data_IF_808559385962
#
_entry.id   IF_808559385962
#
_cell.length_a   1.000
_cell.length_b   1.000
_cell.length_c   1.000
_cell.angle_alpha   90.00
_cell.angle_beta   90.00
_cell.angle_gamma   90.00
#
_symmetry.space_group_name_H-M   'P 1'
#
loop_
_entity.id
_entity.type
_entity.pdbx_description
1 polymer ?
#
# COMPACT_ATOMS: atom_id res chain seq x y z
N UNK A 1 8.11 -37.24 -33.54
CA UNK A 1 8.20 -36.05 -33.49
C UNK A 1 7.77 -35.36 -32.13
N UNK A 2 7.90 -35.30 -31.43
CA UNK A 2 7.39 -34.82 -29.93
C UNK A 2 8.54 -34.87 -28.64
N UNK A 3 9.12 -35.08 -28.21
CA UNK A 3 9.99 -34.93 -26.86
C UNK A 3 11.34 -34.37 -27.44
N UNK A 4 11.39 -34.12 -28.19
CA UNK A 4 12.56 -33.25 -28.53
C UNK A 4 12.41 -31.60 -28.22
N UNK A 5 11.28 -31.12 -28.21
CA UNK A 5 10.41 -29.92 -27.95
C UNK A 5 10.01 -29.36 -27.38
N UNK A 6 9.88 -30.75 -26.29
CA UNK A 6 9.00 -30.70 -24.74
C UNK A 6 11.03 -30.43 -23.87
N UNK A 7 11.39 -31.03 -24.16
CA UNK A 7 12.56 -30.94 -23.95
C UNK A 7 13.41 -29.48 -24.25
N UNK A 8 13.64 -29.21 -25.02
CA UNK A 8 14.23 -28.21 -25.85
C UNK A 8 13.17 -26.39 -25.16
N UNK A 9 11.80 -26.70 -24.63
CA UNK A 9 11.24 -25.75 -23.78
C UNK A 9 11.56 -26.14 -22.35
N UNK A 10 11.87 -27.07 -22.27
CA UNK A 10 12.38 -27.60 -20.84
C UNK A 10 13.77 -26.70 -20.24
N UNK A 11 14.77 -26.79 -20.98
CA UNK A 11 16.20 -26.36 -20.97
C UNK A 11 16.14 -24.67 -21.32
N UNK A 12 15.10 -24.10 -22.47
CA UNK A 12 14.66 -22.30 -22.51
C UNK A 12 14.45 -22.21 -21.38
N UNK A 13 13.43 -22.59 -20.39
CA UNK A 13 12.40 -22.38 -19.33
C UNK A 13 13.78 -22.77 -17.84
N UNK A 14 14.72 -23.41 -17.97
CA UNK A 14 15.91 -23.76 -16.89
C UNK A 14 17.01 -22.65 -16.81
N UNK A 15 17.53 -22.03 -18.02
CA UNK A 15 17.93 -20.96 -18.79
C UNK A 15 17.77 -19.64 -18.40
N UNK A 16 16.15 -19.73 -18.28
CA UNK A 16 15.37 -18.20 -17.87
C UNK A 16 15.56 -18.50 -16.50
N UNK A 17 15.25 -19.29 -15.93
CA UNK A 17 15.34 -19.37 -14.07
C UNK A 17 16.69 -19.38 -13.86
N UNK A 18 17.89 -19.59 -14.58
CA UNK A 18 19.54 -19.49 -13.91
C UNK A 18 19.70 -17.76 -14.41
N UNK A 19 19.24 -17.33 -15.69
CA UNK A 19 19.45 -15.82 -15.51
C UNK A 19 18.69 -15.03 -14.62
N UNK A 20 17.56 -15.60 -14.07
CA UNK A 20 16.98 -14.68 -12.91
C UNK A 20 17.52 -15.05 -11.44
N UNK A 21 18.07 -16.14 -11.23
CA UNK A 21 18.81 -16.25 -10.18
C UNK A 21 19.67 -15.55 -9.92
N UNK A 22 20.70 -15.63 -11.59
CA UNK A 22 21.94 -14.27 -11.33
C UNK A 22 21.38 -12.87 -11.14
N UNK A 23 20.36 -12.43 -11.96
CA UNK A 23 19.92 -11.03 -11.74
C UNK A 23 19.40 -10.84 -10.08
N UNK A 24 18.71 -11.99 -9.96
CA UNK A 24 18.79 -11.94 -8.09
C UNK A 24 19.79 -11.96 -7.37
N UNK A 25 20.83 -12.15 -7.38
CA UNK A 25 22.81 -12.58 -6.90
C UNK A 25 23.22 -10.83 -7.31
N UNK A 26 22.77 -10.35 -8.57
CA UNK A 26 23.54 -9.01 -8.88
C UNK A 26 22.68 -7.57 -7.99
N UNK A 27 21.27 -7.88 -7.86
CA UNK A 27 20.74 -7.20 -7.11
C UNK A 27 20.90 -7.49 -5.36
N UNK A 28 21.45 -8.95 -5.13
CA UNK A 28 22.13 -9.20 -3.50
C UNK A 28 23.47 -8.11 -3.50
N UNK A 29 23.94 -7.95 -3.92
CA UNK A 29 25.40 -7.52 -4.10
C UNK A 29 25.15 -6.61 -4.36
N UNK A 30 24.47 -5.14 -4.45
CA UNK A 30 24.15 -4.25 -4.63
C UNK A 30 24.08 -3.53 -3.50
N UNK A 31 24.89 -2.46 -2.90
CA UNK A 31 24.99 -1.74 -1.46
C UNK A 31 24.01 -0.90 -2.05
N UNK A 32 22.83 -0.85 -1.47
CA UNK A 32 21.70 0.04 -1.51
C UNK A 32 21.74 0.97 -0.41
N UNK A 33 22.28 2.15 -0.41
CA UNK A 33 21.87 3.09 0.58
C UNK A 33 20.59 3.05 1.23
N UNK A 34 20.23 2.42 2.30
CA UNK A 34 19.03 2.34 2.90
C UNK A 34 19.14 3.37 3.95
N UNK A 35 18.55 4.77 3.50
CA UNK A 35 18.39 6.01 3.94
C UNK A 35 17.38 5.82 5.23
N UNK A 36 17.68 6.18 6.85
CA UNK A 36 16.56 6.33 7.54
C UNK A 36 15.18 6.57 7.15
N UNK A 37 14.31 6.05 7.38
CA UNK A 37 13.07 6.48 7.40
C UNK A 37 12.28 6.94 8.63
N UNK A 38 12.43 8.30 8.38
CA UNK A 38 12.10 9.23 9.79
C UNK A 38 10.68 9.61 9.67
N UNK A 39 10.01 9.70 10.91
CA UNK A 39 8.38 9.95 10.64
C UNK A 39 8.46 11.57 11.99
N UNK A 40 8.01 12.25 11.59
CA UNK A 40 7.70 13.95 11.99
C UNK A 40 5.89 13.58 12.50
N UNK A 41 5.84 13.62 13.61
CA UNK A 41 4.12 14.02 14.25
C UNK A 41 4.45 15.05 14.62
N UNK A 42 3.26 16.02 14.00
CA UNK A 42 3.17 17.28 14.68
C UNK A 42 1.95 17.55 15.32
N UNK A 43 1.17 18.05 16.50
CA UNK A 43 0.34 18.18 16.88
C UNK A 43 -0.17 19.41 17.20
N UNK A 44 -0.92 20.26 17.21
CA UNK A 44 -1.56 21.46 17.48
C UNK A 44 -1.16 21.86 18.82
N UNK A 45 -0.80 22.43 19.19
CA UNK A 45 0.02 22.97 20.73
C UNK A 45 -0.84 23.52 21.07
N UNK A 46 -1.46 25.27 20.27
CA UNK A 46 -2.02 26.06 21.09
C UNK A 46 -3.73 26.16 20.71
N UNK A 47 -4.22 27.11 21.28
CA UNK A 47 -5.78 27.81 20.72
C UNK A 47 -5.92 28.70 19.65
N UNK A 48 -4.44 29.02 19.23
CA UNK A 48 -4.31 30.11 18.23
C UNK A 48 -4.04 29.07 17.04
N UNK A 49 -3.58 28.09 16.73
CA UNK A 49 -3.11 27.07 15.52
C UNK A 49 -3.92 26.74 15.18
N UNK A 50 -5.25 26.61 15.57
CA UNK A 50 -6.50 26.40 14.69
C UNK A 50 -7.91 27.17 14.61
N UNK A 51 -8.13 27.37 13.45
CA UNK A 51 -9.29 28.33 13.34
C UNK A 51 -10.25 27.87 12.25
N UNK A 52 -11.47 27.99 12.39
CA UNK A 52 -12.31 27.98 11.85
C UNK A 52 -13.42 29.61 11.41
N UNK A 53 -13.38 30.00 9.91
CA UNK A 53 -14.50 30.91 9.21
C UNK A 53 -16.07 30.50 10.09
N UNK A 54 -16.75 31.38 10.36
CA UNK A 54 -17.71 31.25 10.83
C UNK A 54 -18.63 32.70 11.06
N UNK A 55 -20.02 32.44 10.38
CA UNK A 55 -20.89 33.03 10.91
C UNK A 55 -21.74 33.54 12.37
N UNK A 56 -21.66 32.45 12.81
CA UNK A 56 -22.28 32.15 13.92
C UNK A 56 -21.01 31.94 15.15
N UNK A 57 -21.23 32.77 16.57
CA UNK A 57 -20.24 32.38 17.76
C UNK A 57 -20.53 31.06 17.66
N UNK A 58 -19.16 30.14 17.24
CA UNK A 58 -19.67 28.70 17.55
C UNK A 58 -17.99 28.57 18.70
N UNK A 59 -18.48 27.68 19.42
CA UNK A 59 -17.62 26.78 20.50
C UNK A 59 -15.94 27.09 19.73
N UNK A 60 -15.14 28.04 20.84
CA UNK A 60 -13.53 27.68 20.22
C UNK A 60 -13.53 26.08 21.08
N UNK A 61 -13.84 25.39 21.52
CA UNK A 61 -13.80 24.12 21.95
C UNK A 61 -13.69 23.49 20.78
N UNK A 62 -14.30 23.58 19.41
CA UNK A 62 -14.20 22.87 18.17
C UNK A 62 -13.69 23.14 16.90
N UNK A 63 -13.00 22.48 15.94
CA UNK A 63 -12.69 22.95 15.09
C UNK A 63 -13.98 22.12 14.11
N UNK A 64 -14.10 23.45 12.93
CA UNK A 64 -15.82 23.07 12.18
C UNK A 64 -15.28 22.87 10.59
N UNK A 65 -15.80 22.01 9.53
CA UNK A 65 -15.61 21.78 8.76
C UNK A 65 -16.75 21.53 7.66
N UNK A 66 -16.67 22.36 6.35
CA UNK A 66 -18.06 22.25 5.52
C UNK A 66 -18.62 23.43 5.77
N UNK A 67 -20.07 23.35 5.89
CA UNK A 67 -20.83 24.92 5.09
C UNK A 67 -21.52 24.82 6.48
N UNK A 68 -21.37 26.29 6.57
CA UNK A 68 -22.42 26.59 7.92
C UNK A 68 -23.92 27.20 7.81
N UNK A 69 -24.80 26.21 7.25
CA UNK A 69 -26.47 26.30 7.16
C UNK A 69 -26.95 27.28 8.01
N UNK A 70 -26.50 27.94 9.25
CA UNK A 70 -27.57 28.63 9.93
C UNK A 70 -27.32 29.83 9.74
N UNK A 71 -26.33 30.58 8.71
CA UNK A 71 -26.00 31.53 8.23
C UNK A 71 -27.11 32.05 7.14
N UNK A 72 -27.41 33.16 7.10
CA UNK A 72 -28.72 33.79 6.28
C UNK A 72 -27.99 33.50 4.63
N UNK A 73 -27.04 32.86 4.31
CA UNK A 73 -26.45 32.79 3.01
C UNK A 73 -25.96 31.48 2.57
N UNK A 74 -25.49 30.89 3.97
CA UNK A 74 -24.89 29.70 3.82
C UNK A 74 -23.19 29.50 4.07
N UNK A 75 -22.82 29.97 4.98
CA UNK A 75 -21.25 30.23 5.29
C UNK A 75 -20.45 29.17 4.82
N UNK A 76 -19.22 29.15 3.85
CA UNK A 76 -18.51 28.06 3.53
C UNK A 76 -17.65 28.14 4.53
N UNK A 77 -16.89 26.82 5.66
CA UNK A 77 -16.21 27.37 7.01
C UNK A 77 -15.05 26.88 6.24
N UNK A 78 -14.02 27.91 6.18
CA UNK A 78 -12.90 27.26 5.41
C UNK A 78 -11.75 26.97 7.27
N UNK A 79 -11.23 25.86 7.14
CA UNK A 79 -10.34 25.80 7.92
C UNK A 79 -8.81 25.74 7.94
N UNK A 80 -7.78 26.62 9.32
CA UNK A 80 -6.90 26.49 8.70
C UNK A 80 -6.28 25.97 10.08
N UNK A 81 -4.86 24.92 9.61
CA UNK A 81 -4.04 24.54 10.91
C UNK A 81 -2.97 24.87 10.74
N UNK A 82 -2.44 25.42 11.85
CA UNK A 82 -1.00 25.77 11.68
C UNK A 82 -0.11 25.02 12.51
N UNK A 83 0.82 23.92 11.83
CA UNK A 83 1.88 22.85 12.65
C UNK A 83 3.36 23.91 12.39
N UNK A 84 3.54 24.18 13.42
CA UNK A 84 4.83 25.23 13.70
C UNK A 84 6.34 24.10 13.70
N UNK A 85 7.32 25.02 13.56
CA UNK A 85 8.44 24.66 13.66
C UNK A 85 9.07 23.03 13.19
N UNK A 86 8.31 22.79 11.68
CA UNK A 86 8.90 21.51 11.31
C UNK A 86 9.98 21.21 11.09
N UNK A 87 10.50 20.23 11.84
CA UNK A 87 11.90 20.05 10.98
C UNK A 87 12.20 18.89 9.95
N UNK A 88 11.55 19.27 9.23
CA UNK A 88 11.56 18.38 7.63
C UNK A 88 12.75 18.87 6.89
N UNK A 89 13.90 18.55 6.63
CA UNK A 89 15.06 18.99 5.88
C UNK A 89 14.55 19.71 4.43
N UNK A 90 15.15 20.26 3.48
CA UNK A 90 14.62 20.69 2.54
C UNK A 90 15.04 19.65 1.53
N UNK A 91 14.22 19.61 -0.17
CA UNK A 91 14.87 18.58 -0.84
C UNK A 91 14.50 17.38 -0.21
N UNK A 92 14.15 16.74 0.72
CA UNK A 92 13.69 15.56 1.27
C UNK A 92 12.52 14.45 0.33
N UNK A 93 12.93 13.42 -0.08
CA UNK A 93 11.87 12.63 -0.26
C UNK A 93 10.40 12.61 0.69
N UNK A 94 9.52 12.97 0.38
CA UNK A 94 8.24 12.18 1.12
C UNK A 94 7.51 11.26 1.30
N UNK A 95 7.17 10.25 2.44
CA UNK A 95 7.06 9.10 1.80
C UNK A 95 5.20 8.80 1.94
N UNK A 96 4.99 9.55 2.67
CA UNK A 96 3.58 9.72 3.13
C UNK A 96 3.51 10.94 3.92
N UNK A 97 1.86 11.20 3.81
CA UNK A 97 1.69 13.12 4.76
C UNK A 97 0.42 12.82 5.04
N UNK A 98 -0.11 12.80 6.05
CA UNK A 98 -1.55 13.14 6.28
C UNK A 98 -1.90 13.64 7.56
N UNK A 99 -3.16 14.56 7.57
CA UNK A 99 -3.86 15.02 8.33
C UNK A 99 -4.43 14.08 9.14
N UNK A 100 -4.59 14.12 10.42
CA UNK A 100 -5.54 13.16 11.41
C UNK A 100 -6.62 14.06 12.41
N UNK A 101 -7.49 13.83 12.35
CA UNK A 101 -8.44 14.52 12.93
C UNK A 101 -9.43 13.76 14.03
N UNK A 102 -9.69 14.25 14.88
CA UNK A 102 -10.85 13.22 15.84
C UNK A 102 -12.24 13.54 15.58
N UNK A 103 -12.96 13.57 15.90
CA UNK A 103 -14.06 13.28 15.89
C UNK A 103 -14.62 14.02 16.96
N UNK A 104 -15.68 15.04 16.87
CA UNK A 104 -16.49 16.09 18.41
C UNK A 104 -17.78 15.76 18.21
N UNK A 105 -17.94 14.88 17.08
CA UNK A 105 -19.38 14.71 16.86
C UNK A 105 -20.00 13.42 16.23
N UNK A 106 -21.35 12.64 15.75
CA UNK A 106 -21.29 11.79 15.06
C UNK A 106 -22.46 12.13 13.76
N UNK A 107 -22.01 12.11 12.94
CA UNK A 107 -22.97 12.90 11.31
C UNK A 107 -22.11 11.37 10.18
N UNK A 108 -22.96 10.93 9.59
CA UNK A 108 -22.58 9.88 8.42
C UNK A 108 -22.82 10.50 7.00
N UNK A 109 -23.53 11.33 6.86
CA UNK A 109 -23.24 12.51 6.00
C UNK A 109 -22.41 12.88 5.50
N UNK A 110 -22.63 12.29 3.80
CA UNK A 110 -20.65 12.62 3.30
C UNK A 110 -20.79 14.22 3.26
N UNK A 111 -19.63 14.27 3.35
CA UNK A 111 -19.14 15.51 3.24
C UNK A 111 -17.80 15.67 1.93
N UNK A 112 -17.75 16.85 1.12
CA UNK A 112 -16.64 16.94 0.40
C UNK A 112 -15.66 18.10 0.76
N UNK A 113 -14.46 18.07 0.85
CA UNK A 113 -13.68 19.23 0.80
C UNK A 113 -12.86 19.03 0.19
N UNK A 114 -11.64 20.23 0.10
CA UNK A 114 -10.45 20.55 -0.86
C UNK A 114 -9.40 20.95 0.61
N UNK A 115 -8.19 19.90 0.55
CA UNK A 115 -6.87 20.30 1.39
C UNK A 115 -6.01 20.97 0.60
N UNK A 116 -5.66 22.05 1.13
CA UNK A 116 -4.53 22.93 0.11
C UNK A 116 -3.25 22.88 1.40
N UNK A 117 -2.38 23.08 1.22
CA UNK A 117 -0.98 23.33 2.31
C UNK A 117 -0.17 24.23 1.80
N UNK A 118 0.47 25.40 1.83
CA UNK A 118 1.26 26.26 2.38
C UNK A 118 2.22 26.03 3.10
N UNK A 119 3.53 27.06 2.77
CA UNK A 119 4.50 27.40 3.56
C UNK A 119 4.97 28.61 4.53
N UNK A 120 5.16 29.02 5.62
CA UNK A 120 5.43 30.45 6.32
C UNK A 120 7.04 30.23 6.94
N UNK A 121 7.40 31.41 6.97
CA UNK A 121 8.60 31.52 7.84
C UNK A 121 8.20 32.32 9.19
N UNK A 122 7.12 32.79 8.62
CA UNK A 122 6.00 33.92 10.04
C UNK A 122 5.01 33.37 9.72
N UNK A 123 4.37 32.35 10.08
CA UNK A 123 3.08 32.08 9.82
C UNK A 123 1.90 32.74 11.30
N UNK A 124 2.97 33.57 12.00
CA UNK A 124 2.60 34.42 13.23
C UNK A 124 1.88 35.84 12.28
N UNK A 125 2.51 36.09 11.55
CA UNK A 125 2.38 37.56 10.83
C UNK A 125 0.78 38.10 10.31
N UNK A 126 0.65 39.15 10.67
CA UNK A 126 -0.61 39.60 9.87
C UNK A 126 -1.16 39.25 8.16
N UNK A 127 -0.43 39.03 7.68
CA UNK A 127 -0.46 38.31 6.30
C UNK A 127 -1.49 36.95 6.09
N UNK A 128 -1.47 36.29 6.97
CA UNK A 128 -1.92 34.88 7.15
C UNK A 128 -3.34 34.52 6.04
N UNK A 129 -4.25 35.97 6.10
CA UNK A 129 -5.31 35.14 4.99
C UNK A 129 -5.20 35.83 3.30
N UNK A 130 -3.80 36.49 2.84
CA UNK A 130 -3.28 36.54 1.68
C UNK A 130 -2.65 35.13 1.44
N UNK A 131 -1.81 34.57 2.17
CA UNK A 131 -1.03 33.66 1.74
C UNK A 131 -2.03 32.69 1.09
N UNK A 132 -3.09 32.46 1.82
CA UNK A 132 -4.39 30.92 1.76
C UNK A 132 -4.99 31.27 0.16
N UNK A 133 -4.87 32.80 -0.38
CA UNK A 133 -5.91 32.79 -1.66
C UNK A 133 -5.43 32.96 -2.56
N UNK A 134 -3.94 31.90 -2.57
CA UNK A 134 -3.12 32.22 -4.16
C UNK A 134 -2.85 30.86 -5.11
N UNK A 135 -3.31 29.80 -4.11
CA UNK A 135 -2.99 27.82 -4.16
C UNK A 135 -3.97 27.44 -4.53
N UNK A 136 -3.69 27.04 -6.29
CA UNK A 136 -4.62 26.23 -6.94
C UNK A 136 -4.39 24.69 -6.64
N UNK A 137 -3.74 24.42 -5.81
CA UNK A 137 -2.99 23.43 -5.69
C UNK A 137 -3.71 22.53 -4.61
N UNK A 138 -4.39 21.33 -4.94
CA UNK A 138 -5.13 20.73 -3.69
C UNK A 138 -5.38 19.52 -3.50
N UNK A 139 -6.00 18.73 -2.89
CA UNK A 139 -6.40 17.23 -2.69
C UNK A 139 -7.68 16.90 -2.16
N UNK A 140 -8.59 16.23 -3.00
CA UNK A 140 -10.52 16.59 -2.36
C UNK A 140 -9.96 15.24 -1.15
N UNK A 141 -11.25 15.53 -0.41
CA UNK A 141 -11.37 14.80 0.60
C UNK A 141 -12.81 14.84 0.78
N UNK A 142 -13.05 13.41 0.44
CA UNK A 142 -14.75 12.67 1.08
C UNK A 142 -14.60 12.59 1.96
N UNK A 143 -15.11 13.29 3.29
CA UNK A 143 -15.50 12.33 4.84
C UNK A 143 -16.85 11.55 4.81
N UNK A 144 -16.68 10.61 5.14
CA UNK A 144 -17.81 9.69 5.33
C UNK A 144 -17.61 8.64 6.34
N UNK A 145 -18.48 8.54 7.21
CA UNK A 145 -18.60 7.42 8.65
C UNK A 145 -17.86 8.44 9.67
N UNK A 146 -18.23 9.31 9.92
CA UNK A 146 -17.95 10.32 10.77
C UNK A 146 -18.74 10.14 12.34
N UNK A 147 -17.38 9.31 13.47
CA UNK A 147 -18.16 8.64 14.46
C UNK A 147 -17.40 9.47 15.66
N UNK A 148 -18.06 9.87 16.63
CA UNK A 148 -17.90 10.86 17.63
C UNK A 148 -16.53 9.89 18.26
N UNK A 149 -15.54 10.73 18.39
CA UNK A 149 -14.34 10.00 19.20
C UNK A 149 -13.56 9.24 18.40
N UNK A 150 -13.58 9.23 17.37
CA UNK A 150 -13.05 8.15 16.52
C UNK A 150 -12.00 9.11 15.33
N UNK A 151 -10.54 8.49 15.55
CA UNK A 151 -9.70 9.42 14.46
C UNK A 151 -10.18 9.38 12.62
N UNK A 152 -10.42 9.98 11.61
CA UNK A 152 -10.52 10.05 10.36
C UNK A 152 -8.97 10.68 9.57
N UNK A 153 -8.66 10.03 8.93
CA UNK A 153 -6.83 10.25 8.10
C UNK A 153 -7.45 11.30 6.70
N UNK A 154 -6.98 12.09 6.63
CA UNK A 154 -6.87 12.51 5.00
C UNK A 154 -6.15 11.62 3.99
N UNK A 155 -6.93 11.68 3.11
CA UNK A 155 -5.70 11.02 1.76
C UNK A 155 -4.31 11.39 2.04
N UNK A 156 -3.56 10.98 1.13
CA UNK A 156 -2.49 11.65 0.80
C UNK A 156 -2.34 12.57 0.71
N UNK A 157 -1.24 13.69 1.21
CA UNK A 157 -1.20 14.92 0.97
C UNK A 157 0.82 14.92 0.74
N UNK A 158 0.96 14.04 0.29
CA UNK A 158 2.55 13.94 -0.09
C UNK A 158 2.30 15.22 -1.42
N UNK A 159 1.56 14.89 -2.77
CA UNK A 159 1.29 16.22 -3.85
C UNK A 159 1.43 18.04 -3.35
N UNK A 160 0.96 18.02 -1.94
CA UNK A 160 0.75 19.17 -1.68
C UNK A 160 2.59 19.44 -0.56
N UNK A 161 2.92 18.76 0.09
CA UNK A 161 4.33 18.62 0.47
C UNK A 161 5.14 18.57 -0.29
N UNK A 162 5.55 18.12 -1.08
CA UNK A 162 6.32 17.91 -2.44
C UNK A 162 6.82 19.39 -2.78
N UNK A 163 5.98 19.81 -3.25
CA UNK A 163 5.70 21.20 -3.87
C UNK A 163 6.14 22.01 -3.40
N UNK A 164 6.29 22.06 -1.24
CA UNK A 164 6.97 23.27 -0.45
C UNK A 164 8.25 22.93 -0.20
N UNK A 165 8.63 21.73 -0.08
CA UNK A 165 9.98 21.17 0.38
C UNK A 165 10.72 20.92 -1.11
N UNK A 166 10.36 20.99 -2.10
CA UNK A 166 11.23 21.23 -2.61
C UNK A 166 11.67 22.49 -3.35
N UNK A 167 11.07 23.73 -3.07
CA UNK A 167 11.29 24.70 -3.26
C UNK A 167 12.38 25.61 -2.50
N UNK A 168 13.42 26.11 -3.31
CA UNK A 168 14.86 26.62 -2.56
C UNK A 168 14.59 27.60 -1.31
N UNK A 169 13.30 28.17 -1.06
CA UNK A 169 13.32 29.35 0.26
C UNK A 169 12.69 27.87 1.47
N UNK A 170 12.37 26.77 1.18
CA UNK A 170 11.97 25.76 2.40
C UNK A 170 13.05 25.94 3.46
N UNK A 171 12.96 25.85 4.38
CA UNK A 171 13.98 25.60 5.96
C UNK A 171 13.89 24.56 6.38
N UNK A 172 14.72 24.01 7.19
CA UNK A 172 13.81 22.95 8.69
C UNK A 172 14.08 23.77 9.76
N UNK A 173 12.34 24.09 10.47
CA UNK A 173 12.17 24.84 11.22
C UNK A 173 11.09 25.82 10.55
N UNK A 174 10.67 25.69 9.16
CA UNK A 174 9.44 26.38 8.26
C UNK A 174 8.21 25.80 9.15
N UNK A 175 6.71 26.64 8.92
CA UNK A 175 5.51 26.20 9.72
C UNK A 175 5.18 25.52 8.23
N UNK A 176 4.25 24.60 8.55
CA UNK A 176 3.11 23.58 7.45
C UNK A 176 1.82 24.63 7.62
N UNK A 177 1.37 25.13 7.08
CA UNK A 177 0.07 25.51 7.20
C UNK A 177 -1.20 24.79 6.58
N UNK A 178 -1.95 24.07 6.67
CA UNK A 178 -3.17 23.24 6.15
C UNK A 178 -4.25 23.94 5.96
N UNK A 179 -4.84 24.21 4.80
CA UNK A 179 -6.02 25.00 4.50
C UNK A 179 -7.55 24.21 4.05
N UNK A 180 -8.81 23.53 5.02
CA UNK A 180 -9.55 23.17 3.98
C UNK A 180 -10.67 24.14 4.48
N UNK A 181 -11.51 23.65 2.66
CA UNK A 181 -12.71 24.34 3.05
C UNK A 181 -13.56 23.57 1.70
N UNK A 182 -14.94 23.58 1.83
CA UNK A 182 -15.63 22.68 1.00
C UNK A 182 -15.18 22.49 -0.82
N UNK A 183 -15.26 21.74 -1.04
CA UNK A 183 -15.16 21.18 -2.44
C UNK A 183 -16.68 21.93 -3.54
N UNK A 184 -16.40 22.87 -4.11
CA UNK A 184 -17.06 23.65 -4.97
C UNK A 184 -17.90 22.84 -5.23
N UNK A 185 -17.18 21.38 -5.98
CA UNK A 185 -17.53 20.41 -7.08
C UNK A 185 -18.43 19.67 -6.36
N UNK A 186 -20.01 18.99 -6.72
CA UNK A 186 -20.55 18.88 -5.77
C UNK A 186 -20.60 19.04 -4.37
N UNK A 187 -20.64 20.10 -3.85
CA UNK A 187 -20.84 20.63 -2.14
C UNK A 187 -21.93 20.28 -2.24
N UNK A 188 -21.66 19.84 -0.62
CA UNK A 188 -22.75 19.38 0.61
C UNK A 188 -22.85 20.41 1.56
N UNK A 189 -23.98 20.47 1.89
CA UNK A 189 -24.59 21.77 2.88
C UNK A 189 -24.35 21.04 4.26
N UNK A 190 -23.34 20.67 4.61
CA UNK A 190 -23.42 20.18 6.07
C UNK A 190 -22.00 20.56 6.80
N UNK A 191 -21.93 21.00 7.92
CA UNK A 191 -20.81 21.12 8.83
C UNK A 191 -20.58 19.76 9.56
N UNK A 192 -19.09 19.60 10.02
CA UNK A 192 -18.80 18.06 10.84
C UNK A 192 -18.02 19.24 11.99
N UNK A 193 -17.83 18.65 13.20
CA UNK A 193 -16.63 19.38 14.08
C UNK A 193 -15.83 18.37 14.23
N UNK A 194 -14.92 18.75 14.63
CA UNK A 194 -13.56 17.86 15.20
C UNK A 194 -13.15 18.49 16.52
N UNK A 195 -12.46 17.74 17.32
CA UNK A 195 -11.73 18.53 18.76
C UNK A 195 -10.51 19.58 18.05
N UNK A 196 -10.81 20.47 19.08
CA UNK A 196 -9.90 21.38 19.12
C UNK A 196 -8.90 20.97 19.99
N UNK A 197 -7.87 21.95 20.13
CA UNK A 197 -7.25 21.69 21.26
C UNK A 197 -7.70 22.31 22.47
N UNK A 198 -8.68 23.44 22.67
CA UNK A 198 -8.95 24.19 23.49
C UNK A 198 -9.85 22.64 24.27
N UNK A 199 -10.44 21.73 23.80
CA UNK A 199 -10.77 20.81 24.05
C UNK A 199 -10.69 19.56 24.99
N UNK A 200 -9.66 19.33 24.18
CA UNK A 200 -8.72 18.01 24.24
C UNK A 200 -7.52 17.94 23.70
N UNK A 201 -6.35 18.48 24.21
CA UNK A 201 -5.22 18.82 23.51
C UNK A 201 -4.67 17.54 22.99
N UNK A 202 -4.76 16.16 23.53
CA UNK A 202 -4.47 14.80 23.04
C UNK A 202 -5.20 14.57 21.85
N UNK A 203 -5.87 14.92 21.76
CA UNK A 203 -7.17 14.83 20.47
C UNK A 203 -6.97 15.95 19.18
N UNK A 204 -6.37 17.05 19.39
CA UNK A 204 -6.09 17.94 18.30
C UNK A 204 -5.74 17.39 17.15
N UNK A 205 -5.82 18.19 16.21
CA UNK A 205 -5.56 18.12 14.83
C UNK A 205 -3.59 17.74 15.18
N UNK A 206 -3.47 16.66 14.26
CA UNK A 206 -2.03 16.15 14.29
C UNK A 206 -1.88 15.62 12.36
N UNK A 207 -0.51 15.96 12.67
CA UNK A 207 0.08 16.34 11.29
C UNK A 207 1.24 14.98 11.06
N UNK A 208 0.70 14.50 10.44
CA UNK A 208 2.07 12.67 10.37
C UNK A 208 3.16 12.74 8.96
N UNK A 209 3.96 12.95 8.85
CA UNK A 209 4.88 13.10 8.12
C UNK A 209 5.66 11.94 8.33
N UNK A 210 5.83 11.35 7.13
CA UNK A 210 6.89 10.26 6.38
C UNK A 210 8.06 10.68 5.34
N UNK A 211 9.36 10.57 5.80
CA UNK A 211 10.45 11.11 5.02
C UNK A 211 11.51 9.87 5.24
N UNK A 212 12.15 10.08 3.78
CA UNK A 212 13.83 9.83 3.78
C UNK A 212 14.90 10.72 4.53
N UNK A 213 15.32 10.51 5.60
CA UNK A 213 16.84 11.15 5.58
C UNK A 213 17.94 11.09 4.97
N UNK A 214 18.13 12.35 4.01
CA UNK A 214 19.03 11.97 3.21
C UNK A 214 20.73 12.00 3.96
N UNK A 215 20.66 12.66 5.39
CA UNK A 215 21.88 13.08 5.78
C UNK A 215 22.22 12.07 7.01
N UNK A 216 21.62 11.26 7.25
CA UNK A 216 21.26 9.54 8.10
C UNK A 216 21.20 8.38 7.39
N UNK A 217 22.77 7.91 7.92
CA UNK A 217 22.30 6.23 6.87
C UNK A 217 21.37 5.69 7.84
N UNK A 218 20.50 4.73 7.94
CA UNK A 218 19.60 3.48 8.34
C UNK A 218 20.52 2.99 9.21
N UNK A 219 20.73 2.56 10.70
CA UNK A 219 21.08 2.15 11.60
C UNK A 219 21.19 0.55 11.04
N UNK A 220 22.71 -0.06 10.34
CA UNK A 220 23.01 -0.54 9.37
C UNK A 220 22.57 -2.04 10.11
N UNK A 221 21.32 -2.64 9.99
CA UNK A 221 21.10 -4.55 10.03
C UNK A 221 22.23 -4.55 9.69
N UNK A 222 23.41 -5.40 10.13
CA UNK A 222 24.31 -6.61 10.42
C UNK A 222 23.74 -7.70 10.15
N UNK A 223 23.51 -8.21 9.37
CA UNK A 223 22.99 -9.38 8.61
C UNK A 223 24.37 -10.48 8.53
N UNK A 224 24.82 -10.89 10.04
CA UNK A 224 25.83 -11.73 10.53
C UNK A 224 25.59 -12.89 8.85
N UNK A 225 26.25 -13.01 7.99
CA UNK A 225 25.95 -14.39 6.93
C UNK A 225 26.67 -15.41 7.94
N UNK A 226 25.73 -15.94 8.02
CA UNK A 226 25.41 -16.95 8.90
C UNK A 226 26.47 -18.56 8.07
N UNK A 227 27.54 -18.44 8.08
CA UNK A 227 29.12 -19.27 7.43
C UNK A 227 28.52 -20.88 8.34
N UNK A 228 28.21 -21.39 7.56
CA UNK A 228 28.01 -22.89 7.96
C UNK A 228 29.22 -23.55 9.16
N UNK A 229 29.02 -23.08 10.29
CA UNK A 229 30.27 -24.04 11.00
C UNK A 229 30.06 -25.21 11.05
N UNK A 230 31.24 -25.85 10.68
CA UNK A 230 31.62 -27.53 10.56
C UNK A 230 30.61 -28.18 11.48
N UNK A 231 29.70 -28.81 11.39
CA UNK A 231 29.02 -29.20 12.35
C UNK A 231 29.74 -30.54 13.50
N UNK A 232 29.98 -30.30 14.77
CA UNK A 232 30.83 -30.38 15.63
C UNK A 232 29.40 -31.33 16.73
N UNK A 233 29.86 -32.97 16.48
CA UNK A 233 28.43 -33.72 17.19
C UNK A 233 28.95 -34.13 18.76
N UNK A 234 30.13 -33.00 19.06
CA UNK A 234 30.24 -33.35 20.91
C UNK A 234 29.51 -31.66 21.57
N UNK A 235 29.04 -31.08 20.99
CA UNK A 235 28.87 -29.62 21.60
C UNK A 235 26.77 -29.72 22.62
N UNK A 236 26.32 -31.06 22.67
CA UNK A 236 24.68 -31.50 23.20
C UNK A 236 24.46 -30.68 24.66
N UNK A 237 25.14 -30.42 25.51
CA UNK A 237 25.00 -30.33 27.05
C UNK A 237 25.40 -29.42 27.27
N UNK A 238 25.35 -27.96 27.05
CA UNK A 238 25.19 -26.72 27.58
C UNK A 238 24.03 -25.81 26.73
N UNK A 239 23.14 -26.33 25.87
CA UNK A 239 22.24 -25.06 25.59
C UNK A 239 20.84 -24.95 26.01
N UNK A 240 21.12 -23.89 27.64
CA UNK A 240 20.21 -23.50 27.91
C UNK A 240 19.62 -22.77 26.69
N UNK A 241 17.79 -23.46 26.62
CA UNK A 241 17.32 -22.67 25.52
C UNK A 241 17.03 -20.79 25.68
N UNK A 242 17.37 -20.42 24.65
CA UNK A 242 17.74 -18.92 24.74
C UNK A 242 15.80 -18.67 24.74
N UNK A 243 15.20 -18.18 25.47
CA UNK A 243 14.11 -17.60 25.48
C UNK A 243 13.71 -17.29 24.02
N UNK A 244 13.02 -17.76 23.87
CA UNK A 244 12.03 -17.00 22.15
C UNK A 244 11.94 -16.08 22.25
N UNK A 245 12.97 -15.28 21.26
CA UNK A 245 12.56 -13.42 21.11
C UNK A 245 11.50 -14.47 19.57
N UNK A 246 10.44 -13.82 20.00
CA UNK A 246 9.56 -13.90 18.87
C UNK A 246 10.86 -12.70 18.62
N UNK A 247 10.68 -13.07 17.17
CA UNK A 247 11.34 -12.32 15.56
C UNK A 247 10.45 -11.10 15.75
N UNK A 248 10.37 -9.70 16.14
CA UNK A 248 9.58 -9.28 15.54
C UNK A 248 9.40 -8.67 14.70
N UNK A 249 8.67 -9.33 13.60
CA UNK A 249 8.38 -8.87 12.12
C UNK A 249 8.56 -7.36 11.86
N UNK A 250 8.99 -6.83 11.40
CA UNK A 250 9.47 -5.48 11.08
C UNK A 250 7.91 -5.12 10.37
N UNK A 251 7.07 -4.13 10.98
CA UNK A 251 6.24 -3.63 10.32
C UNK A 251 6.25 -3.52 8.87
N UNK A 252 5.07 -4.14 8.13
CA UNK A 252 5.37 -3.50 6.16
C UNK A 252 5.69 -1.99 6.19
N UNK A 253 4.69 -1.61 6.76
CA UNK A 253 4.96 0.11 6.97
C UNK A 253 6.11 0.85 7.56
N UNK A 254 7.59 0.36 7.93
CA UNK A 254 8.36 0.28 8.11
C UNK A 254 9.43 -0.16 7.00
N UNK A 255 9.16 -0.54 6.27
CA UNK A 255 10.17 -0.66 4.79
C UNK A 255 10.48 0.48 4.19
N UNK A 256 11.41 0.67 3.29
CA UNK A 256 11.76 1.81 2.37
C UNK A 256 10.63 1.54 1.27
N UNK A 257 9.85 2.36 0.54
CA UNK A 257 9.52 1.77 -0.70
C UNK A 257 9.85 1.18 -1.65
N UNK A 258 11.23 1.48 -2.47
CA UNK A 258 12.11 0.61 -3.09
C UNK A 258 12.01 -0.89 -2.73
N UNK A 259 12.42 -1.04 -0.86
CA UNK A 259 12.13 -2.14 -0.25
C UNK A 259 11.16 -3.21 -0.08
N UNK A 260 9.78 -2.24 0.04
CA UNK A 260 8.63 -2.52 -0.42
C UNK A 260 8.25 -2.89 -1.40
N UNK A 261 8.63 -2.74 -2.31
CA UNK A 261 8.29 -3.17 -4.18
C UNK A 261 9.43 -3.89 -4.13
N UNK A 262 10.72 -4.03 -4.27
CA UNK A 262 11.37 -5.10 -3.74
C UNK A 262 11.01 -6.91 -3.17
N UNK A 263 10.34 -6.50 -2.31
CA UNK A 263 9.81 -7.43 -1.15
C UNK A 263 8.35 -7.82 -1.92
N UNK A 264 7.81 -6.60 -2.52
CA UNK A 264 6.85 -7.13 -2.79
C UNK A 264 6.42 -7.98 -4.48
N UNK A 265 8.13 -7.56 -5.17
CA UNK A 265 8.31 -8.30 -6.20
C UNK A 265 9.38 -9.45 -6.55
N UNK A 266 9.79 -9.52 -4.90
CA UNK A 266 10.42 -10.78 -4.37
C UNK A 266 9.49 -11.99 -4.13
N UNK A 267 7.93 -11.40 -3.48
CA UNK A 267 7.35 -12.07 -3.03
C UNK A 267 6.08 -12.47 -4.22
N UNK A 268 5.85 -11.36 -5.34
CA UNK A 268 4.98 -12.09 -6.18
C UNK A 268 5.78 -12.85 -7.42
N UNK A 269 7.56 -12.75 -7.57
CA UNK A 269 8.28 -13.35 -7.95
C UNK A 269 8.47 -15.05 -7.44
N UNK A 270 8.47 -15.41 -6.17
CA UNK A 270 8.42 -16.16 -5.23
C UNK A 270 7.01 -17.18 -5.56
N UNK A 271 5.55 -16.25 -5.36
CA UNK A 271 4.91 -16.97 -5.47
C UNK A 271 4.22 -17.53 -6.84
N UNK A 272 4.37 -16.67 -8.36
CA UNK A 272 4.57 -16.63 -9.17
C UNK A 272 5.57 -18.19 -9.50
N UNK A 273 7.20 -17.91 -9.09
CA UNK A 273 7.46 -19.02 -9.38
C UNK A 273 7.37 -20.53 -9.05
N UNK A 274 6.57 -20.14 -7.71
CA UNK A 274 5.79 -21.49 -6.89
C UNK A 274 4.71 -22.08 -8.25
N UNK A 275 3.58 -20.81 -8.82
CA UNK A 275 2.86 -21.22 -9.51
C UNK A 275 3.26 -21.91 -10.99
N UNK A 276 4.35 -21.67 -11.33
CA UNK A 276 5.17 -22.50 -12.42
C UNK A 276 5.89 -23.61 -12.20
N UNK A 277 6.50 -23.83 -10.88
CA UNK A 277 6.62 -24.99 -10.24
C UNK A 277 5.44 -26.16 -10.42
N UNK A 278 4.64 -25.66 -9.85
CA UNK A 278 3.05 -26.11 -9.96
C UNK A 278 3.12 -26.73 -11.22
N UNK A 279 3.10 -25.60 -12.12
CA UNK A 279 2.19 -26.17 -13.64
C UNK A 279 3.40 -27.13 -13.89
N UNK A 280 4.61 -26.81 -14.39
CA UNK A 280 5.58 -27.86 -14.53
C UNK A 280 5.70 -29.04 -14.07
N UNK A 281 5.18 -29.05 -12.70
CA UNK A 281 5.20 -30.52 -12.31
C UNK A 281 3.84 -31.09 -12.87
N UNK A 282 2.75 -30.62 -12.97
CA UNK A 282 1.87 -31.10 -13.19
C UNK A 282 2.03 -31.53 -14.60
N UNK A 283 2.44 -30.55 -15.64
CA UNK A 283 2.88 -31.16 -17.00
C UNK A 283 3.75 -32.14 -17.09
N UNK A 284 4.85 -32.26 -16.04
CA UNK A 284 5.86 -33.42 -16.77
C UNK A 284 4.94 -34.94 -15.76
N UNK A 285 4.05 -34.41 -14.84
CA UNK A 285 3.01 -35.64 -14.21
C UNK A 285 2.25 -36.58 -15.29
N UNK A 286 1.50 -34.91 -16.29
CA UNK A 286 0.76 -35.84 -17.10
C UNK A 286 1.29 -36.44 -18.80
N UNK A 287 2.63 -35.86 -19.05
CA UNK A 287 3.41 -37.04 -19.85
C UNK A 287 4.11 -38.02 -19.05
N UNK A 288 4.41 -37.96 -18.13
CA UNK A 288 4.53 -39.43 -17.56
C UNK A 288 3.57 -40.13 -17.44
N UNK A 289 2.43 -39.84 -16.94
CA UNK A 289 1.27 -40.68 -16.91
C UNK A 289 0.52 -41.12 -18.26
N UNK A 290 1.08 -40.30 -19.45
CA UNK A 290 0.71 -40.78 -20.48
C UNK A 290 2.04 -42.09 -21.42
N UNK A 291 2.99 -41.79 -20.99
CA UNK A 291 3.94 -42.70 -21.40
C UNK A 291 3.84 -43.76 -20.75
N UNK A 292 4.10 -43.95 -19.40
CA UNK A 292 3.67 -45.22 -18.36
C UNK A 292 2.67 -45.99 -18.51
N UNK A 293 1.70 -45.37 -19.19
CA UNK A 293 0.24 -45.97 -19.36
C UNK A 293 -0.45 -46.38 -18.12
N UNK A 294 0.02 -46.12 -16.95
CA UNK A 294 -0.85 -46.25 -15.81
C UNK A 294 -2.05 -45.72 -15.65
N UNK A 295 -3.16 -46.50 -15.66
CA UNK A 295 -4.55 -45.49 -15.30
C UNK A 295 -4.63 -44.83 -13.89
N UNK A 296 -3.97 -45.07 -13.30
CA UNK A 296 -4.40 -44.20 -11.90
C UNK A 296 -3.60 -42.99 -11.92
N UNK A 297 -2.80 -42.87 -12.32
CA UNK A 297 -1.01 -41.99 -12.43
C UNK A 297 -2.01 -41.06 -13.24
N UNK A 298 -2.78 -40.90 -14.51
CA UNK A 298 -3.01 -40.57 -15.64
C UNK A 298 -4.02 -39.57 -14.77
N UNK A 299 -5.32 -40.29 -14.06
CA UNK A 299 -6.46 -39.77 -13.64
C UNK A 299 -6.07 -38.58 -12.57
N UNK A 300 -5.26 -39.21 -11.44
CA UNK A 300 -4.82 -38.44 -10.73
C UNK A 300 -3.66 -36.86 -11.15
N UNK A 301 -3.01 -37.27 -12.02
CA UNK A 301 -2.13 -36.00 -13.18
C UNK A 301 -2.88 -35.17 -13.90
N UNK A 302 -4.08 -35.34 -14.24
CA UNK A 302 -6.06 -34.81 -14.80
C UNK A 302 -5.96 -33.96 -13.46
N UNK A 303 -6.54 -34.26 -12.38
CA UNK A 303 -7.10 -33.99 -11.65
C UNK A 303 -6.38 -32.94 -10.81
N UNK A 304 -4.70 -33.15 -10.69
CA UNK A 304 -4.03 -32.05 -10.17
C UNK A 304 -3.67 -31.00 -10.97
N UNK A 305 -3.79 -31.20 -12.31
CA UNK A 305 -3.73 -30.18 -13.35
C UNK A 305 -4.85 -29.20 -13.01
N UNK A 306 -6.22 -30.11 -12.98
CA UNK A 306 -7.22 -29.06 -12.97
C UNK A 306 -7.37 -27.75 -11.77
N UNK A 307 -6.92 -28.73 -10.71
CA UNK A 307 -6.63 -27.91 -9.08
C UNK A 307 -5.80 -26.85 -9.56
N UNK A 308 -4.84 -27.24 -9.60
CA UNK A 308 -3.71 -26.17 -10.23
C UNK A 308 -4.15 -24.85 -11.20
N UNK A 309 -4.91 -24.68 -12.30
CA UNK A 309 -5.31 -24.03 -13.28
C UNK A 309 -6.81 -23.07 -12.14
N UNK A 310 -7.59 -23.65 -11.35
CA UNK A 310 -8.40 -23.40 -10.44
C UNK A 310 -7.63 -22.55 -9.31
N UNK A 311 -6.66 -22.78 -8.75
CA UNK A 311 -5.83 -22.36 -7.94
C UNK A 311 -5.36 -20.92 -8.71
N UNK A 312 -4.78 -21.35 -9.37
CA UNK A 312 -4.29 -19.94 -10.48
C UNK A 312 -5.43 -18.77 -10.67
N UNK A 313 -6.30 -19.75 -11.28
CA UNK A 313 -7.49 -18.43 -11.59
C UNK A 313 -8.40 -17.81 -10.24
N UNK A 314 -8.50 -18.93 -9.33
CA UNK A 314 -8.82 -18.07 -8.07
C UNK A 314 -8.52 -16.92 -7.53
N UNK A 315 -6.97 -17.00 -7.29
CA UNK A 315 -6.21 -16.41 -6.41
C UNK A 315 -5.22 -15.50 -7.32
N UNK A 316 -4.91 -15.33 -8.95
CA UNK A 316 -4.71 -14.55 -9.87
C UNK A 316 -5.91 -13.42 -10.39
N UNK A 317 -6.93 -13.83 -10.14
CA UNK A 317 -8.23 -13.07 -10.23
C UNK A 317 -8.78 -11.84 -9.11
N UNK A 318 -8.49 -12.58 -8.37
CA UNK A 318 -8.52 -11.75 -6.91
C UNK A 318 -7.71 -10.08 -6.57
N UNK A 319 -7.12 -9.92 -7.79
CA UNK A 319 -6.62 -8.58 -7.91
C UNK A 319 -6.62 -8.02 -9.01
N UNK A 320 -7.05 -8.51 -9.85
CA UNK A 320 -7.79 -7.50 -11.01
C UNK A 320 -9.16 -7.01 -10.54
N UNK A 321 -9.19 -5.59 -11.08
CA UNK A 321 -10.58 -4.51 -11.41
C UNK A 321 -11.99 -5.51 -11.81
N UNK A 322 -12.63 -5.22 -11.14
CA UNK A 322 -14.11 -6.04 -11.25
C UNK A 322 -14.20 -6.05 -12.70
N UNK A 323 -14.31 -5.45 -13.77
CA UNK A 323 -13.86 -5.58 -15.28
C UNK A 323 -13.08 -6.78 -16.00
N UNK A 324 -11.84 -6.93 -15.47
CA UNK A 324 -11.38 -7.75 -15.67
C UNK A 324 -11.71 -9.13 -15.50
N UNK A 325 -12.27 -9.32 -14.11
CA UNK A 325 -12.88 -10.92 -13.40
C UNK A 325 -13.43 -11.11 -14.39
N UNK A 326 -14.69 -10.04 -15.26
CA UNK A 326 -15.57 -10.71 -15.86
C UNK A 326 -15.44 -11.47 -17.19
N UNK A 327 -14.93 -10.64 -17.49
CA UNK A 327 -14.09 -11.39 -18.97
C UNK A 327 -12.89 -12.55 -18.83
N UNK A 328 -12.47 -12.73 -17.60
CA UNK A 328 -11.92 -13.94 -17.19
C UNK A 328 -12.40 -15.27 -17.09
N UNK A 329 -13.57 -15.04 -16.62
CA UNK A 329 -14.07 -15.77 -16.07
C UNK A 329 -15.57 -16.23 -17.23
N UNK A 330 -15.84 -15.35 -17.71
CA UNK A 330 -16.55 -15.62 -19.55
C UNK A 330 -15.48 -16.32 -20.05
N UNK A 331 -14.50 -16.37 -20.38
CA UNK A 331 -13.15 -16.65 -20.97
C UNK A 331 -13.42 -18.59 -20.53
N UNK A 332 -12.57 -18.33 -19.32
CA UNK A 332 -12.70 -20.14 -18.40
C UNK A 332 -13.80 -20.57 -19.27
N UNK A 333 -14.92 -20.24 -18.87
CA UNK A 333 -16.19 -20.53 -18.89
C UNK A 333 -16.53 -21.17 -20.72
N UNK A 334 -16.52 -20.39 -21.55
CA UNK A 334 -16.34 -21.03 -22.68
C UNK A 334 -14.73 -21.91 -23.38
N UNK A 335 -14.05 -21.76 -22.56
CA UNK A 335 -12.64 -22.79 -22.98
C UNK A 335 -13.46 -23.95 -22.59
N UNK A 336 -13.97 -23.99 -21.00
CA UNK A 336 -14.20 -25.47 -20.04
C UNK A 336 -15.66 -26.28 -21.05
N UNK A 337 -16.13 -25.22 -22.22
CA UNK A 337 -17.20 -25.39 -22.78
C UNK A 337 -17.29 -26.08 -24.01
N UNK A 338 -15.84 -25.64 -24.64
CA UNK A 338 -15.07 -26.14 -26.02
C UNK A 338 -14.16 -27.36 -25.36
N UNK A 339 -13.63 -27.46 -24.64
CA UNK A 339 -13.12 -28.43 -24.26
C UNK A 339 -14.52 -29.80 -23.74
N UNK A 340 -14.98 -29.62 -22.98
CA UNK A 340 -16.33 -30.56 -22.73
C UNK A 340 -16.93 -30.99 -24.16
N UNK A 341 -17.42 -30.07 -25.32
CA UNK A 341 -18.15 -30.37 -26.35
C UNK A 341 -16.58 -31.53 -27.11
N UNK A 342 -15.31 -30.66 -27.41
CA UNK A 342 -14.46 -31.47 -27.72
C UNK A 342 -14.25 -32.85 -27.17
N UNK A 343 -14.80 -33.36 -25.96
CA UNK A 343 -14.55 -34.61 -24.69
C UNK A 343 -15.81 -34.99 -25.59
N UNK A 344 -16.99 -34.71 -25.63
CA UNK A 344 -17.94 -35.22 -26.42
C UNK A 344 -18.32 -35.92 -27.58
N UNK A 345 -17.60 -35.16 -28.85
CA UNK A 345 -17.38 -35.35 -29.60
C UNK A 345 -16.44 -36.74 -30.21
N UNK A 346 -15.16 -36.61 -29.20
CA UNK A 346 -14.40 -37.48 -29.58
C UNK A 346 -14.33 -39.10 -28.60
N UNK A 347 -15.62 -38.80 -28.08
CA UNK A 347 -15.93 -39.54 -26.24
C UNK A 347 -14.94 -41.32 -26.69
N UNK A 348 -15.47 -41.71 -28.00
CA UNK A 348 -14.70 -43.30 -28.13
C UNK A 348 -13.24 -42.92 -28.43
N UNK A 349 -12.51 -42.24 -28.99
CA UNK A 349 -11.17 -41.98 -29.63
C UNK A 349 -10.46 -41.73 -28.19
N UNK A 350 -11.09 -40.92 -27.60
CA UNK A 350 -10.45 -40.21 -26.06
C UNK A 350 -10.77 -41.50 -24.88
N UNK A 351 -11.89 -42.25 -24.60
CA UNK A 351 -12.02 -43.53 -24.21
C UNK A 351 -11.03 -44.51 -23.75
N UNK A 352 -10.64 -44.72 -25.52
CA UNK A 352 -9.90 -45.74 -26.00
C UNK A 352 -8.04 -45.25 -25.14
N UNK A 353 -8.06 -44.00 -25.47
CA UNK A 353 -7.04 -43.62 -25.54
C UNK A 353 -6.45 -43.36 -23.91
N UNK A 354 -7.60 -43.38 -22.86
CA UNK A 354 -7.86 -43.07 -21.59
C UNK A 354 -8.02 -44.31 -20.71
N UNK A 355 -8.66 -45.51 -21.33
CA UNK A 355 -8.98 -46.67 -20.46
C UNK A 355 -7.80 -47.67 -21.23
N UNK A 356 -7.47 -48.08 -22.35
CA UNK A 356 -6.81 -49.01 -22.95
C UNK A 356 -5.37 -49.36 -21.95
N UNK A 357 -5.34 -50.90 -21.55
CA UNK A 357 -4.72 -51.19 -20.79
C UNK A 357 -3.19 -50.99 -20.91
#
# INVERSE_FOLDING_TARGET
MNIIIVVALSMESFSYFNKRIEQVREVGNKEVPVLASKTIQEQIERASDDSSTTCTNFSQNEVYLGVDTSCSQNQDIRTTLFFLDIKLPQKTQVNNMYLRLTAADTDNSPLNLKISAFNSKDALSANRNQIISQNNNFVRWKLINWIYQQDTTSPDLVPLLQTIVDKDNWEAGDSIIIYIEPDEVNKIYVNKRAFAYERDPERAARLVINYEDNNEASPSVVIEQVQPTPYNRNQTQQYSQPRRQTVQQIPQSQLDPAAQKEIKQLKGARDVSLSIIWLLYSNALIIIGVVKKYKPIRLSAIAFFAITILKVFLVDSSNLSQGYRIIAFTTLGVILLTVSYVYQKHRQQIEELLLSD
#
